data_IF_677046283519
#
_entry.id   IF_677046283519
#
_cell.length_a   1.000
_cell.length_b   1.000
_cell.length_c   1.000
_cell.angle_alpha   90.00
_cell.angle_beta   90.00
_cell.angle_gamma   90.00
#
_symmetry.space_group_name_H-M   'P 1'
#
loop_
_entity.id
_entity.type
_entity.pdbx_description
1 polymer ?
#
# COMPACT_ATOMS: atom_id res chain seq x y z
N UNK A 1 -0.94 31.11 15.66
CA UNK A 1 0.33 30.57 14.55
C UNK A 1 0.20 29.47 13.97
N UNK A 2 -0.31 29.48 12.58
CA UNK A 2 -0.08 28.75 11.57
C UNK A 2 1.51 28.75 10.88
N UNK A 3 2.18 28.13 11.25
CA UNK A 3 3.21 28.01 10.39
C UNK A 3 2.94 27.59 8.78
N UNK A 4 2.94 27.95 8.13
CA UNK A 4 2.85 27.30 6.77
C UNK A 4 4.21 26.37 6.21
N UNK A 5 4.27 25.18 6.24
CA UNK A 5 5.29 24.69 5.93
C UNK A 5 5.44 24.73 4.01
N UNK A 6 6.39 25.74 3.66
CA UNK A 6 6.59 25.92 2.68
C UNK A 6 7.37 24.32 1.66
N UNK A 7 6.76 23.25 0.93
CA UNK A 7 6.70 22.21 0.22
C UNK A 7 7.90 22.55 -0.36
N UNK A 8 8.97 21.67 0.25
CA UNK A 8 10.56 21.64 -0.65
C UNK A 8 10.34 21.03 -1.99
N UNK A 9 10.06 21.58 -3.22
CA UNK A 9 9.77 20.43 -4.12
C UNK A 9 10.88 19.86 -4.72
N UNK A 10 11.14 18.76 -4.17
CA UNK A 10 12.31 17.64 -4.90
C UNK A 10 11.84 16.61 -6.09
N UNK A 11 11.85 17.26 -7.37
CA UNK A 11 11.75 16.76 -8.35
C UNK A 11 12.03 15.18 -8.17
N UNK A 12 10.70 14.90 -8.48
CA UNK A 12 10.55 12.94 -8.68
C UNK A 12 11.55 12.56 -9.82
N UNK A 13 11.62 11.18 -9.50
CA UNK A 13 12.74 10.53 -11.10
C UNK A 13 11.64 10.77 -12.21
N UNK A 14 10.45 10.45 -11.94
CA UNK A 14 9.71 10.71 -13.26
C UNK A 14 9.47 12.21 -13.71
N UNK A 15 9.35 13.06 -12.86
CA UNK A 15 9.65 14.57 -13.30
C UNK A 15 10.87 14.67 -14.10
N UNK A 16 11.77 14.21 -13.19
CA UNK A 16 13.26 14.42 -13.76
C UNK A 16 13.61 14.18 -15.17
N UNK A 17 12.62 12.35 -15.62
CA UNK A 17 13.01 11.83 -16.83
C UNK A 17 11.56 12.81 -17.91
N UNK A 18 10.76 13.18 -17.57
CA UNK A 18 10.12 14.12 -17.95
C UNK A 18 10.52 14.91 -18.51
N UNK A 19 11.14 16.38 -17.94
CA UNK A 19 12.36 17.24 -17.81
C UNK A 19 13.31 16.98 -19.45
N UNK A 20 13.99 15.91 -18.95
CA UNK A 20 15.33 15.11 -19.82
C UNK A 20 14.54 14.79 -21.23
N UNK A 21 13.59 14.13 -21.26
CA UNK A 21 12.38 13.30 -22.69
C UNK A 21 12.03 15.43 -23.16
N UNK A 22 11.77 15.81 -22.58
CA UNK A 22 10.89 17.10 -23.35
C UNK A 22 12.19 18.17 -24.03
N UNK A 23 13.60 18.09 -23.34
CA UNK A 23 14.71 18.79 -23.38
C UNK A 23 15.14 17.98 -24.67
N UNK A 24 15.29 16.63 -24.89
CA UNK A 24 15.28 15.87 -26.36
C UNK A 24 14.93 16.38 -27.80
N UNK A 25 13.34 16.64 -27.29
CA UNK A 25 12.55 17.19 -28.50
C UNK A 25 12.47 18.49 -28.90
N UNK A 26 13.33 19.23 -27.86
CA UNK A 26 13.28 20.93 -27.87
C UNK A 26 14.46 21.56 -28.34
N UNK A 27 15.69 20.68 -28.16
CA UNK A 27 17.18 21.44 -28.08
C UNK A 27 18.27 20.48 -28.99
N UNK A 28 17.50 20.36 -30.51
CA UNK A 28 18.40 20.20 -31.78
C UNK A 28 19.52 21.65 -32.21
N UNK A 29 20.42 21.41 -31.28
CA UNK A 29 21.40 22.31 -31.05
C UNK A 29 22.59 21.35 -32.49
N UNK A 30 22.54 22.15 -33.38
CA UNK A 30 23.22 21.10 -34.47
C UNK A 30 24.67 20.86 -34.09
N UNK A 31 25.29 20.03 -34.32
CA UNK A 31 26.20 19.39 -35.01
C UNK A 31 26.22 18.33 -35.63
N UNK A 32 25.81 17.81 -36.80
CA UNK A 32 26.47 17.13 -37.41
C UNK A 32 26.59 17.46 -39.09
N UNK A 33 27.62 17.53 -39.05
CA UNK A 33 28.35 17.52 -40.38
C UNK A 33 28.40 16.43 -41.54
N UNK A 34 27.58 16.50 -42.46
CA UNK A 34 27.50 15.45 -43.23
C UNK A 34 26.79 14.15 -43.50
N UNK A 35 25.54 14.28 -43.79
CA UNK A 35 24.90 13.43 -45.07
C UNK A 35 23.88 13.58 -45.33
N UNK A 36 23.08 13.79 -46.27
CA UNK A 36 22.25 13.73 -46.87
C UNK A 36 21.19 12.56 -46.67
N UNK A 37 20.10 12.56 -46.36
CA UNK A 37 19.28 11.70 -47.30
C UNK A 37 17.85 11.04 -46.28
N UNK A 38 16.91 11.51 -47.18
CA UNK A 38 15.34 11.01 -46.50
C UNK A 38 15.03 11.90 -45.06
N UNK A 39 13.95 12.95 -45.37
CA UNK A 39 12.68 13.40 -44.47
C UNK A 39 12.27 11.98 -43.65
N UNK A 40 12.17 11.56 -42.79
CA UNK A 40 11.10 10.61 -42.28
C UNK A 40 9.92 11.64 -41.17
N UNK A 41 9.11 12.04 -41.50
CA UNK A 41 8.32 12.74 -40.59
C UNK A 41 8.57 12.46 -38.89
N UNK A 42 9.03 13.53 -38.27
CA UNK A 42 9.15 13.65 -37.29
C UNK A 42 7.90 13.35 -36.46
N UNK A 43 7.62 11.87 -35.88
CA UNK A 43 6.72 11.25 -35.04
C UNK A 43 6.65 12.50 -33.80
N UNK A 44 5.91 13.19 -33.83
CA UNK A 44 5.83 14.37 -32.44
C UNK A 44 5.14 12.97 -31.52
N UNK A 45 5.88 12.43 -30.36
CA UNK A 45 5.11 11.61 -29.51
C UNK A 45 3.91 12.47 -29.19
N UNK A 46 3.23 11.85 -29.17
CA UNK A 46 1.94 12.55 -28.66
C UNK A 46 1.76 11.98 -27.12
N UNK A 47 1.51 13.29 -26.13
CA UNK A 47 1.24 12.72 -25.48
C UNK A 47 0.61 11.96 -24.62
N UNK A 48 0.94 10.79 -23.71
CA UNK A 48 0.41 9.98 -23.37
C UNK A 48 -1.14 10.45 -22.99
N UNK A 49 -2.06 10.10 -23.71
CA UNK A 49 -3.44 10.25 -23.14
C UNK A 49 -3.57 10.55 -21.45
N UNK A 50 -4.05 11.94 -21.03
CA UNK A 50 -4.28 12.33 -20.27
C UNK A 50 -5.13 11.68 -19.34
N UNK A 51 -4.72 11.34 -18.45
CA UNK A 51 -5.38 10.59 -17.09
C UNK A 51 -6.67 11.27 -17.12
N UNK A 52 -7.57 10.80 -17.16
CA UNK A 52 -9.03 11.58 -17.01
C UNK A 52 -9.17 11.61 -15.75
N UNK A 53 -9.09 13.33 -15.65
CA UNK A 53 -9.29 13.47 -14.11
C UNK A 53 -10.37 12.88 -13.37
N UNK A 54 -10.04 12.02 -12.17
CA UNK A 54 -10.61 11.63 -11.18
C UNK A 54 -11.79 12.55 -10.81
N UNK A 55 -12.94 12.32 -10.76
CA UNK A 55 -14.17 13.39 -9.86
C UNK A 55 -14.18 12.88 -9.18
N UNK A 56 -13.73 13.46 -7.52
CA UNK A 56 -14.60 12.46 -6.10
C UNK A 56 -15.88 13.00 -5.52
N UNK A 57 -16.61 12.59 -5.11
CA UNK A 57 -18.14 13.09 -4.40
C UNK A 57 -17.52 14.08 -3.56
N UNK A 58 -18.36 14.59 -3.21
CA UNK A 58 -18.27 15.98 -2.26
C UNK A 58 -18.18 14.85 -0.84
N UNK A 59 -17.13 15.73 0.03
CA UNK A 59 -16.68 15.01 1.23
C UNK A 59 -15.83 13.68 1.43
N UNK A 60 -15.90 13.34 0.05
CA UNK A 60 -15.22 12.03 0.07
C UNK A 60 -13.61 12.27 0.97
N UNK A 61 -13.39 11.41 1.67
CA UNK A 61 -12.03 10.75 2.79
C UNK A 61 -11.17 10.08 1.94
N UNK A 62 -9.92 9.87 1.86
CA UNK A 62 -8.73 9.00 2.63
C UNK A 62 -8.28 8.88 3.64
N UNK A 63 -8.90 7.65 4.63
CA UNK A 63 -8.16 7.72 5.96
C UNK A 63 -6.81 7.03 5.68
N UNK A 64 -6.15 7.92 6.13
CA UNK A 64 -4.37 7.37 6.43
C UNK A 64 -4.64 7.40 8.13
N UNK A 65 -3.23 6.43 8.58
CA UNK A 65 -2.58 6.61 9.94
C UNK A 65 -2.55 7.94 10.59
N UNK A 66 -2.35 9.13 9.71
CA UNK A 66 -2.02 10.12 10.63
C UNK A 66 -3.13 11.28 10.54
N UNK A 67 -3.74 10.88 8.90
CA UNK A 67 -4.99 11.94 9.21
C UNK A 67 -5.82 11.31 8.00
N UNK A 68 -7.14 11.56 8.19
CA UNK A 68 -8.13 12.02 6.84
C UNK A 68 -7.96 12.92 6.16
N UNK A 69 -7.53 12.73 4.93
CA UNK A 69 -7.35 13.57 3.64
C UNK A 69 -7.88 13.31 2.54
N UNK A 70 -7.85 14.72 1.81
CA UNK A 70 -8.40 14.84 0.37
C UNK A 70 -8.36 13.94 -0.42
N UNK A 71 -8.82 12.85 -1.31
CA UNK A 71 -8.54 12.07 -2.18
C UNK A 71 -7.45 12.73 -3.33
N UNK A 72 -7.73 13.84 -3.47
CA UNK A 72 -6.80 15.09 -4.69
C UNK A 72 -5.29 14.70 -4.15
N UNK A 73 -5.52 14.76 -2.70
CA UNK A 73 -3.77 14.78 -2.13
C UNK A 73 -3.10 13.66 -2.73
N UNK A 74 -3.63 12.49 -3.14
CA UNK A 74 -2.60 11.32 -3.41
C UNK A 74 -2.32 11.74 -4.65
N UNK A 75 -3.06 12.74 -5.58
CA UNK A 75 -2.78 12.89 -7.24
C UNK A 75 -0.77 13.22 -7.61
N UNK A 76 -0.64 13.90 -6.20
CA UNK A 76 1.44 13.51 -6.37
C UNK A 76 2.53 12.33 -6.36
N UNK A 77 1.73 11.43 -6.87
CA UNK A 77 1.85 9.86 -7.16
C UNK A 77 1.35 8.66 -7.35
N UNK A 78 1.93 7.56 -7.30
CA UNK A 78 1.24 6.16 -7.44
C UNK A 78 0.86 5.82 -5.86
N UNK A 79 -0.25 5.34 -5.89
CA UNK A 79 -0.68 4.33 -4.18
C UNK A 79 0.27 2.85 -4.64
N UNK A 80 1.29 2.30 -3.89
CA UNK A 80 0.86 0.71 -3.59
C UNK A 80 -0.20 0.62 -2.92
N UNK A 81 -1.28 -0.73 -3.74
CA UNK A 81 -2.33 -0.82 -3.24
C UNK A 81 -2.05 -2.59 -1.79
N UNK A 82 -0.74 -3.02 -2.00
CA UNK A 82 -0.93 -3.95 -0.84
C UNK A 82 0.59 -3.95 -0.79
N UNK A 83 0.85 -3.82 0.69
CA UNK A 83 2.43 -3.84 0.80
C UNK A 83 2.12 -4.15 2.22
N UNK A 84 3.42 -4.33 2.75
CA UNK A 84 3.46 -5.11 4.06
C UNK A 84 4.64 -4.21 5.07
N UNK A 85 4.12 -3.72 5.97
CA UNK A 85 5.00 -2.46 6.60
C UNK A 85 5.41 -3.25 8.31
N UNK A 86 4.50 -3.97 8.65
CA UNK A 86 4.78 -4.43 9.46
C UNK A 86 5.23 -5.35 9.77
N UNK A 87 6.70 -5.55 10.53
CA UNK A 87 7.20 -6.73 10.67
C UNK A 87 6.91 -8.04 11.44
N UNK A 88 6.30 -8.69 11.15
CA UNK A 88 5.46 -9.72 11.41
C UNK A 88 5.89 -10.88 10.61
N UNK A 89 6.20 -10.75 9.68
CA UNK A 89 6.31 -11.51 8.15
C UNK A 89 7.70 -12.67 7.86
N UNK A 90 7.73 -13.55 8.29
CA UNK A 90 9.12 -14.27 8.41
C UNK A 90 8.97 -15.03 6.90
N UNK A 91 9.22 -14.38 5.91
CA UNK A 91 9.23 -15.45 4.23
C UNK A 91 10.14 -14.26 3.40
N UNK A 92 11.14 -14.97 3.05
CA UNK A 92 11.62 -16.24 3.12
C UNK A 92 12.20 -16.98 3.79
N UNK A 93 11.48 -18.38 4.28
CA UNK A 93 12.18 -18.57 5.29
C UNK A 93 14.19 -18.85 5.46
N UNK A 94 14.63 -18.91 6.41
CA UNK A 94 16.24 -18.57 6.52
C UNK A 94 16.80 -19.42 5.74
N UNK A 95 17.65 -18.97 5.03
CA UNK A 95 18.47 -19.57 4.37
C UNK A 95 19.65 -20.38 4.81
N UNK A 96 19.55 -22.11 4.86
CA UNK A 96 20.33 -22.83 5.36
C UNK A 96 21.75 -22.23 5.19
N UNK A 97 22.25 -22.19 6.58
CA UNK A 97 23.39 -21.75 7.74
C UNK A 97 24.36 -23.03 7.27
N UNK A 98 25.47 -22.99 7.39
CA UNK A 98 26.45 -23.72 7.54
C UNK A 98 26.40 -24.30 9.23
N UNK A 99 26.19 -25.81 9.69
CA UNK A 99 26.42 -26.10 11.11
C UNK A 99 27.20 -25.58 11.96
N UNK A 100 26.50 -24.97 12.94
CA UNK A 100 27.35 -24.16 14.08
C UNK A 100 27.06 -22.81 14.01
N UNK A 101 26.54 -22.04 13.08
CA UNK A 101 26.82 -20.66 12.90
C UNK A 101 25.41 -20.80 13.28
N UNK A 102 25.89 -19.47 14.46
CA UNK A 102 24.41 -18.94 15.27
C UNK A 102 23.59 -17.93 14.00
N UNK A 103 22.30 -17.60 14.35
CA UNK A 103 21.36 -16.68 13.62
C UNK A 103 22.53 -15.38 13.89
N UNK A 104 21.87 -14.56 13.17
CA UNK A 104 22.63 -13.24 13.41
C UNK A 104 21.55 -12.79 14.48
N UNK A 105 21.94 -11.60 14.99
CA UNK A 105 21.03 -11.12 16.09
C UNK A 105 19.96 -10.46 14.88
N UNK A 106 18.50 -10.49 15.78
CA UNK A 106 17.68 -9.63 15.15
C UNK A 106 17.61 -8.58 15.02
N UNK A 107 17.23 -7.85 13.84
CA UNK A 107 17.53 -6.09 14.11
C UNK A 107 16.41 -5.43 15.13
N UNK A 108 17.09 -4.33 15.74
CA UNK A 108 16.22 -3.60 17.02
C UNK A 108 14.88 -2.84 16.07
N UNK A 109 13.92 -2.83 16.89
CA UNK A 109 12.67 -1.64 16.08
C UNK A 109 12.74 -0.83 15.35
N UNK A 110 13.69 0.06 16.09
CA UNK A 110 14.55 1.72 15.92
C UNK A 110 15.49 0.86 14.78
N UNK A 111 16.05 0.10 14.21
CA UNK A 111 16.72 -0.18 12.85
C UNK A 111 15.86 -0.41 12.40
N UNK A 112 14.82 -1.36 11.96
CA UNK A 112 13.85 -1.58 11.36
C UNK A 112 13.46 -0.41 10.86
N UNK A 113 12.44 0.30 11.57
CA UNK A 113 11.93 1.58 11.29
C UNK A 113 13.28 2.59 10.38
N UNK A 114 14.03 2.97 10.61
CA UNK A 114 14.98 3.53 9.88
C UNK A 114 15.24 3.00 8.59
N UNK A 115 15.68 1.56 8.27
CA UNK A 115 15.26 1.01 7.43
C UNK A 115 14.42 0.99 6.34
N UNK A 116 12.93 0.77 6.62
CA UNK A 116 11.91 1.25 6.43
C UNK A 116 11.26 2.56 5.73
N UNK A 117 12.38 3.68 6.87
CA UNK A 117 12.00 5.23 6.49
C UNK A 117 12.70 5.18 5.13
N UNK A 118 13.86 4.80 5.17
CA UNK A 118 14.64 5.05 4.08
C UNK A 118 14.13 4.59 2.47
N UNK A 119 13.76 3.44 2.84
CA UNK A 119 13.09 2.41 1.63
C UNK A 119 11.67 3.39 0.94
N UNK A 120 10.79 3.52 1.86
CA UNK A 120 9.86 4.46 1.92
C UNK A 120 10.17 6.22 1.17
N UNK A 121 11.53 6.51 1.20
CA UNK A 121 12.12 7.99 0.77
C UNK A 121 12.34 7.41 -0.85
N UNK A 122 12.74 6.11 -1.02
CA UNK A 122 13.48 5.90 -2.19
C UNK A 122 11.94 5.70 -2.92
N UNK A 123 10.67 5.13 -2.66
CA UNK A 123 9.68 4.84 -3.42
C UNK A 123 9.01 6.13 -3.70
N UNK A 124 9.23 7.02 -2.44
CA UNK A 124 8.70 8.47 -3.14
C UNK A 124 9.45 8.83 -3.82
N UNK A 125 10.56 9.22 -3.85
CA UNK A 125 11.69 9.57 -4.85
C UNK A 125 11.07 8.83 -6.01
N UNK A 126 10.99 8.07 -6.71
CA UNK A 126 10.36 7.22 -8.00
C UNK A 126 8.77 6.86 -8.18
N UNK A 127 8.25 8.20 -7.35
CA UNK A 127 7.25 8.37 -7.36
C UNK A 127 5.71 7.91 -6.68
N UNK A 128 5.90 7.74 -5.61
CA UNK A 128 4.89 6.68 -4.86
C UNK A 128 4.66 7.85 -3.72
N UNK A 129 3.29 8.09 -3.63
CA UNK A 129 2.55 9.31 -2.96
C UNK A 129 1.94 8.50 -1.36
N UNK A 130 1.81 7.22 -2.13
CA UNK A 130 0.51 6.63 -1.03
C UNK A 130 0.78 4.45 -0.87
N UNK A 131 0.82 4.39 0.70
CA UNK A 131 0.58 2.62 0.94
C UNK A 131 -0.22 2.48 1.13
N UNK A 132 -0.94 1.27 1.12
CA UNK A 132 -1.46 0.87 2.18
C UNK A 132 -1.15 -0.84 2.82
N UNK A 133 -0.71 -0.54 3.67
CA UNK A 133 -0.29 -1.93 4.70
C UNK A 133 -1.11 -2.97 4.88
N UNK A 134 -1.31 -3.46 4.03
CA UNK A 134 -1.77 -5.24 4.27
C UNK A 134 -1.46 -5.65 5.40
N UNK A 135 -0.66 -5.36 6.80
CA UNK A 135 -0.48 -6.46 7.68
C UNK A 135 -1.36 -6.89 7.98
N UNK A 136 -1.37 -8.06 8.67
CA UNK A 136 -2.63 -9.02 9.32
C UNK A 136 -2.75 -8.68 10.76
N UNK A 137 -3.67 -8.73 11.37
CA UNK A 137 -4.02 -8.88 12.75
C UNK A 137 -4.03 -7.77 13.82
N UNK A 138 -4.31 -8.03 14.91
CA UNK A 138 -4.36 -6.72 16.09
C UNK A 138 -2.99 -6.45 15.96
N UNK A 139 -2.62 -4.69 15.99
CA UNK A 139 -1.14 -4.13 16.25
C UNK A 139 -1.67 -3.65 17.59
N UNK A 140 -0.03 -3.79 18.35
CA UNK A 140 0.08 -3.04 19.77
C UNK A 140 0.72 -1.58 19.09
N UNK A 141 0.26 -0.86 20.52
CA UNK A 141 0.46 0.74 20.56
C UNK A 141 1.79 1.06 19.97
N UNK A 142 2.74 -0.17 20.41
CA UNK A 142 4.15 -0.01 19.77
C UNK A 142 4.70 -0.08 18.32
N UNK A 143 3.86 -0.59 17.83
CA UNK A 143 3.35 -1.37 16.17
C UNK A 143 2.90 0.35 15.39
N UNK A 144 2.16 0.42 16.08
CA UNK A 144 1.31 1.73 16.04
C UNK A 144 2.07 2.83 15.61
N UNK A 145 3.17 3.04 17.06
CA UNK A 145 3.83 4.04 16.54
C UNK A 145 5.61 4.19 15.60
N UNK A 146 5.41 3.03 15.76
CA UNK A 146 6.82 2.95 14.67
C UNK A 146 6.19 3.21 12.88
N UNK A 147 5.12 2.72 12.85
CA UNK A 147 4.17 2.98 11.42
C UNK A 147 3.74 4.68 11.64
N UNK A 148 3.41 5.22 12.53
CA UNK A 148 2.96 6.59 12.83
C UNK A 148 4.74 7.33 12.84
N UNK A 149 5.90 6.93 12.92
CA UNK A 149 7.01 7.31 13.10
C UNK A 149 7.70 7.35 11.20
N UNK A 150 7.43 5.83 10.98
CA UNK A 150 7.87 6.00 9.37
C UNK A 150 7.15 6.52 8.63
N UNK A 151 5.59 6.78 8.28
CA UNK A 151 4.83 7.55 8.02
C UNK A 151 5.20 9.09 7.92
N UNK A 152 5.72 9.94 9.23
CA UNK A 152 6.05 11.05 9.54
C UNK A 152 7.58 11.27 9.12
N UNK A 153 7.99 10.36 9.15
CA UNK A 153 9.58 10.71 8.79
C UNK A 153 10.42 10.35 6.94
N UNK A 154 9.38 9.50 6.53
CA UNK A 154 9.62 9.33 5.02
C UNK A 154 8.33 10.41 4.29
N UNK A 155 7.52 10.72 4.88
CA UNK A 155 6.55 11.61 3.90
C UNK A 155 5.65 10.80 3.37
N UNK A 156 5.31 9.59 2.98
CA UNK A 156 4.75 8.86 2.30
C UNK A 156 3.56 8.45 2.97
N UNK A 157 2.12 9.07 2.51
CA UNK A 157 0.65 8.29 2.79
C UNK A 157 0.83 7.20 3.30
N UNK A 158 0.33 6.70 4.34
CA UNK A 158 0.34 5.29 4.48
C UNK A 158 -1.60 4.57 4.88
N UNK A 159 -2.00 4.33 4.39
CA UNK A 159 -3.27 3.41 5.03
C UNK A 159 -2.99 2.08 5.44
N UNK A 160 -3.63 2.20 6.33
CA UNK A 160 -3.42 0.83 7.56
C UNK A 160 -4.59 0.12 6.89
N UNK A 161 -4.74 -0.92 6.36
CA UNK A 161 -5.57 -2.49 6.51
C UNK A 161 -5.73 -3.27 7.33
N UNK A 162 -6.78 -3.78 7.51
CA UNK A 162 -6.70 -4.62 8.60
C UNK A 162 -8.10 -5.69 8.51
N UNK A 163 -7.17 -6.63 8.79
CA UNK A 163 -8.38 -8.44 8.70
C UNK A 163 -7.68 -9.25 9.47
N UNK A 164 -8.36 -10.08 9.68
CA UNK A 164 -7.55 -11.68 9.73
C UNK A 164 -7.26 -12.19 8.45
N UNK A 165 -6.63 -13.23 8.44
CA UNK A 165 -5.58 -13.56 6.96
C UNK A 165 -6.48 -14.76 6.58
N UNK A 166 -5.89 -16.06 6.54
CA UNK A 166 -6.27 -17.24 6.37
C UNK A 166 -6.31 -17.96 7.63
N UNK A 167 -7.19 -19.54 7.68
CA UNK A 167 -7.23 -20.54 8.92
C UNK A 167 -5.49 -21.21 8.18
N UNK A 168 -4.98 -21.90 9.82
CA UNK A 168 -5.34 -21.78 11.23
C UNK A 168 -5.13 -20.44 11.78
N UNK A 169 -4.50 -19.41 11.26
CA UNK A 169 -4.10 -18.23 11.50
C UNK A 169 -5.02 -17.31 12.26
N UNK A 170 -6.45 -17.25 12.38
CA UNK A 170 -7.43 -16.49 13.19
C UNK A 170 -7.43 -17.37 15.00
N UNK A 171 -7.18 -16.32 15.84
CA UNK A 171 -7.09 -16.39 16.99
C UNK A 171 -8.79 -17.25 17.55
N UNK A 172 -8.14 -18.32 18.71
CA UNK A 172 -9.32 -19.44 19.19
C UNK A 172 -10.31 -18.56 19.52
N UNK A 173 -10.37 -17.33 19.93
CA UNK A 173 -11.69 -16.47 20.62
C UNK A 173 -12.28 -15.84 19.36
N UNK A 174 -11.93 -15.55 18.51
CA UNK A 174 -12.43 -15.31 17.41
C UNK A 174 -12.96 -16.40 16.37
N UNK A 175 -12.85 -17.46 16.22
CA UNK A 175 -13.69 -18.45 15.43
C UNK A 175 -14.46 -18.84 16.17
N UNK A 176 -14.89 -18.70 17.86
CA UNK A 176 -15.68 -18.97 18.30
C UNK A 176 -17.13 -17.89 18.05
N UNK A 177 -16.73 -16.93 17.75
CA UNK A 177 -17.32 -15.77 17.57
C UNK A 177 -18.47 -16.02 16.65
N UNK A 178 -19.91 -15.45 16.62
CA UNK A 178 -20.61 -15.70 15.38
C UNK A 178 -20.41 -14.46 14.54
N UNK A 179 -20.54 -14.37 13.14
CA UNK A 179 -20.79 -13.24 12.02
C UNK A 179 -20.86 -11.95 12.20
N UNK A 180 -21.93 -11.20 13.28
CA UNK A 180 -22.20 -10.35 13.85
C UNK A 180 -21.79 -9.93 14.76
N UNK A 181 -21.13 -10.83 15.40
CA UNK A 181 -20.11 -10.54 16.68
C UNK A 181 -18.57 -10.41 16.22
N UNK A 182 -18.17 -11.09 15.12
CA UNK A 182 -16.75 -10.46 14.48
C UNK A 182 -16.80 -9.10 13.85
N UNK A 183 -17.94 -9.13 13.02
CA UNK A 183 -17.89 -7.51 12.60
C UNK A 183 -17.91 -6.87 13.37
N UNK A 184 -18.92 -6.84 14.66
CA UNK A 184 -18.85 -5.79 15.72
C UNK A 184 -17.67 -5.60 16.40
N UNK A 185 -16.66 -6.79 16.76
CA UNK A 185 -15.66 -6.62 17.09
C UNK A 185 -14.45 -5.88 15.85
N UNK A 186 -14.17 -6.17 14.44
CA UNK A 186 -13.62 -5.58 13.46
C UNK A 186 -14.17 -4.41 13.57
N UNK A 187 -15.25 -3.78 13.58
CA UNK A 187 -15.63 -2.28 13.71
C UNK A 187 -14.99 -1.67 15.09
N UNK A 188 -14.91 -2.02 16.19
CA UNK A 188 -14.38 -1.29 17.06
C UNK A 188 -12.55 -1.32 16.66
N UNK A 189 -12.54 -2.49 15.87
CA UNK A 189 -10.79 -2.53 16.23
C UNK A 189 -10.20 -1.27 15.42
N UNK A 190 -11.39 -1.03 13.92
CA UNK A 190 -11.04 -0.43 12.82
C UNK A 190 -11.04 1.33 13.53
N UNK A 191 -11.77 1.26 14.43
CA UNK A 191 -11.65 3.08 14.71
C UNK A 191 -10.37 2.60 16.04
N UNK A 192 -10.30 1.99 16.72
CA UNK A 192 -9.07 1.54 17.76
C UNK A 192 -7.98 2.11 16.95
N UNK A 193 -7.41 1.32 15.95
CA UNK A 193 -6.35 1.47 15.35
C UNK A 193 -6.40 2.30 13.94
N UNK A 194 -7.37 3.40 13.67
CA UNK A 194 -8.39 3.63 12.38
C UNK A 194 -7.40 3.82 11.29
N UNK A 195 -8.48 2.53 10.78
CA UNK A 195 -8.27 1.59 9.58
C UNK A 195 -9.03 2.35 8.43
N UNK A 196 -8.07 2.33 7.09
CA UNK A 196 -8.74 3.04 6.29
C UNK A 196 -9.01 1.74 4.97
N UNK A 197 -8.89 0.59 5.41
CA UNK A 197 -9.32 -0.36 4.53
C UNK A 197 -9.36 -1.44 4.86
N UNK A 198 -10.41 -2.56 4.56
CA UNK A 198 -10.61 -4.08 5.61
C UNK A 198 -9.81 -5.07 4.12
N UNK A 199 -8.24 -5.42 5.01
CA UNK A 199 -7.87 -6.18 4.41
C UNK A 199 -6.82 -6.52 4.64
N UNK A 200 -5.82 -7.63 4.05
CA UNK A 200 -5.88 -8.45 3.58
C UNK A 200 -6.68 -9.91 4.08
N UNK A 201 -7.92 -10.28 3.73
CA UNK A 201 -8.92 -11.26 4.06
C UNK A 201 -8.85 -12.77 3.33
N UNK A 202 -8.47 -13.79 3.37
CA UNK A 202 -8.18 -14.68 2.12
C UNK A 202 -8.82 -15.95 2.20
N UNK A 203 -8.51 -16.50 0.82
CA UNK A 203 -9.82 -17.62 0.73
C UNK A 203 -8.68 -18.96 0.38
N UNK A 204 -8.61 -20.01 0.94
CA UNK A 204 -8.02 -21.00 0.90
C UNK A 204 -8.29 -21.64 -0.38
N UNK A 205 -7.26 -22.20 -0.85
CA UNK A 205 -7.46 -23.10 -1.92
C UNK A 205 -6.91 -25.30 -1.83
N UNK A 206 -7.50 -25.91 -2.21
CA UNK A 206 -8.56 -25.92 -3.62
C UNK A 206 -9.93 -25.51 -2.89
N UNK A 207 -10.40 -25.58 -1.28
CA UNK A 207 -11.87 -25.10 -1.35
C UNK A 207 -11.33 -23.85 -0.08
N UNK A 208 -12.33 -23.22 0.23
CA UNK A 208 -12.26 -22.02 1.44
C UNK A 208 -13.29 -22.63 2.48
N UNK A 209 -12.44 -22.42 3.05
CA UNK A 209 -12.88 -22.67 4.60
C UNK A 209 -14.44 -22.23 5.07
N UNK A 210 -15.16 -22.85 5.70
CA UNK A 210 -16.49 -22.21 6.69
C UNK A 210 -15.65 -21.18 7.38
N UNK A 211 -14.72 -21.05 7.90
CA UNK A 211 -14.53 -19.96 8.90
C UNK A 211 -13.93 -18.58 7.90
N UNK A 212 -13.18 -19.57 7.18
CA UNK A 212 -13.01 -18.02 5.76
C UNK A 212 -13.65 -17.29 5.46
N UNK A 213 -15.15 -18.66 5.51
CA UNK A 213 -16.52 -17.68 3.90
C UNK A 213 -17.14 -16.80 5.30
N UNK A 214 -16.83 -17.11 6.58
CA UNK A 214 -17.50 -16.43 7.59
C UNK A 214 -17.05 -15.13 7.95
N UNK A 215 -15.41 -14.89 8.07
CA UNK A 215 -14.53 -13.83 8.03
C UNK A 215 -14.82 -12.79 6.77
N UNK A 216 -15.30 -13.61 5.80
CA UNK A 216 -15.36 -12.60 4.45
C UNK A 216 -16.80 -12.24 4.63
N UNK A 217 -18.01 -12.85 5.40
CA UNK A 217 -19.13 -12.04 5.11
C UNK A 217 -18.98 -11.23 6.24
N UNK A 218 -18.71 -11.22 7.38
CA UNK A 218 -18.16 -10.47 8.61
C UNK A 218 -17.58 -9.10 7.93
N UNK A 219 -16.79 -9.42 7.28
CA UNK A 219 -15.92 -7.50 6.66
C UNK A 219 -16.93 -7.32 5.53
N UNK A 220 -17.97 -7.94 5.29
CA UNK A 220 -19.11 -7.54 4.15
C UNK A 220 -19.89 -6.52 4.94
N UNK A 221 -20.12 -7.00 6.21
CA UNK A 221 -20.95 -6.46 6.64
C UNK A 221 -20.11 -4.91 7.75
N UNK A 222 -18.95 -4.99 7.74
CA UNK A 222 -18.15 -3.91 8.56
C UNK A 222 -18.18 -3.00 7.06
N UNK A 223 -17.87 -3.49 6.32
CA UNK A 223 -17.88 -2.50 4.75
C UNK A 223 -19.09 -1.55 5.11
N UNK A 224 -20.54 -2.71 4.76
CA UNK A 224 -21.71 -1.91 4.91
C UNK A 224 -22.00 -1.04 6.26
N UNK A 225 -21.64 -1.02 7.15
CA UNK A 225 -21.38 -0.01 8.41
C UNK A 225 -20.17 0.64 8.12
N UNK A 226 -19.12 0.92 8.24
CA UNK A 226 -18.39 1.74 7.94
C UNK A 226 -18.16 2.26 6.60
N UNK A 227 -18.18 2.06 5.53
CA UNK A 227 -17.93 2.49 4.01
C UNK A 227 -16.12 2.15 3.63
N UNK A 228 -15.51 1.47 4.74
CA UNK A 228 -13.97 1.33 4.38
C UNK A 228 -14.05 0.14 3.38
N UNK A 229 -13.08 0.13 1.80
CA UNK A 229 -13.21 -0.66 1.13
C UNK A 229 -12.63 -2.28 1.39
N UNK A 230 -12.87 -3.01 0.31
CA UNK A 230 -12.64 -4.20 1.12
C UNK A 230 -11.32 -4.89 0.09
N UNK A 231 -10.55 -5.78 0.34
CA UNK A 231 -9.67 -6.53 -0.52
C UNK A 231 -9.04 -7.61 -0.09
N UNK A 232 -9.27 -8.40 -1.11
CA UNK A 232 -8.76 -9.98 -0.35
C UNK A 232 -7.45 -10.28 -0.80
N UNK A 233 -7.23 -11.32 -0.07
CA UNK A 233 -6.41 -12.70 -1.12
C UNK A 233 -6.95 -13.52 -1.34
N UNK A 234 -6.48 -13.98 -3.06
CA UNK A 234 -7.09 -14.93 -3.85
C UNK A 234 -5.75 -15.98 -3.75
N UNK A 235 -5.88 -17.19 -4.05
CA UNK A 235 -4.66 -18.23 -4.25
C UNK A 235 -4.66 -17.98 -6.00
N UNK A 236 -2.95 -17.65 -6.20
CA UNK A 236 -3.04 -18.18 -7.16
C UNK A 236 -3.65 -18.90 -8.49
N UNK A 237 -3.55 -20.12 -7.83
CA UNK A 237 -4.66 -21.01 -8.86
C UNK A 237 -5.52 -20.42 -8.99
N UNK A 238 -6.15 -19.57 -8.61
CA UNK A 238 -8.25 -19.16 -8.46
C UNK A 238 -8.90 -20.73 -7.90
N UNK A 239 -10.01 -19.98 -6.92
CA UNK A 239 -10.92 -20.90 -6.38
C UNK A 239 -11.93 -20.98 -7.04
N UNK A 240 -12.45 -21.14 -8.03
CA UNK A 240 -13.78 -21.09 -8.59
C UNK A 240 -15.03 -21.35 -7.51
N UNK A 241 -14.71 -22.63 -6.48
CA UNK A 241 -15.52 -22.61 -5.61
C UNK A 241 -16.08 -22.11 -4.17
N UNK A 242 -14.80 -20.89 -4.46
CA UNK A 242 -14.62 -19.75 -3.36
C UNK A 242 -15.76 -18.66 -3.66
N UNK A 243 -16.79 -18.82 -4.24
CA UNK A 243 -17.69 -17.58 -4.38
C UNK A 243 -18.22 -17.63 -3.08
N UNK A 244 -18.56 -16.33 -2.68
CA UNK A 244 -19.57 -15.86 -1.46
C UNK A 244 -21.27 -15.92 -2.15
N UNK A 245 -21.66 -16.46 -1.59
CA UNK A 245 -23.10 -16.49 -1.70
C UNK A 245 -24.11 -14.88 -1.42
#
# INVERSE_FOLDING_TARGET
MTTERTPTSHLSRRDALRLLGTGAAGAGLGLTAGCESGGAPEAVPEPPPGRAAVVFPEGAIVRTLLADIDPAALDTGATLFHEHLAFDFSSPPPEPRAPGTPPPPLPTNEAMVDLLVDELRMAAFDGVSCIVDSSIGPRSEEQLANLAAMATRSGVHIVLGGSYFLQPRYPEEIIRLSEEEIATHLVEQAGRERWGALGEVGSSFPEMHDDERKMIRAMSQVHARTGLPIFTHVPHESCPSCAVE
#
